data_IF_803167549407
#
_entry.id   IF_803167549407
#
_cell.length_a   1.000
_cell.length_b   1.000
_cell.length_c   1.000
_cell.angle_alpha   90.00
_cell.angle_beta   90.00
_cell.angle_gamma   90.00
#
_symmetry.space_group_name_H-M   'P 1'
#
loop_
_entity.id
_entity.type
_entity.pdbx_description
1 polymer ?
#
# COMPACT_ATOMS: atom_id res chain seq x y z
N UNK A 1 -3.58 -1.48 -13.28
CA UNK A 1 -2.79 -1.56 -12.71
C UNK A 1 -3.80 -1.68 -11.19
N UNK A 2 -2.95 -1.62 -10.21
CA UNK A 2 -3.59 -1.77 -8.95
C UNK A 2 -2.72 -2.18 -7.76
N UNK A 3 -2.79 -1.77 -6.44
CA UNK A 3 -2.27 -1.39 -5.05
C UNK A 3 -2.85 -2.17 -4.05
N UNK A 4 -1.96 -3.18 -3.23
CA UNK A 4 -2.97 -3.67 -2.36
C UNK A 4 -2.18 -3.40 -0.71
N UNK A 5 -2.89 -3.00 0.15
CA UNK A 5 -2.79 -2.48 1.17
C UNK A 5 -3.12 -3.26 2.34
N UNK A 6 -2.16 -3.14 3.34
CA UNK A 6 -1.87 -4.56 4.55
C UNK A 6 -2.68 -5.41 4.27
N UNK A 7 -1.95 -6.02 3.19
CA UNK A 7 -2.10 -7.38 3.31
C UNK A 7 -2.27 -8.75 4.57
N UNK A 8 -3.35 -9.23 4.68
CA UNK A 8 -3.11 -9.74 6.47
C UNK A 8 -3.31 -11.55 6.01
N UNK A 9 -3.79 -11.91 4.95
CA UNK A 9 -4.34 -13.42 4.71
C UNK A 9 -3.27 -14.15 3.53
N UNK A 10 -3.85 -15.21 3.53
CA UNK A 10 -3.11 -15.93 2.63
C UNK A 10 -2.77 -15.38 0.86
N UNK A 11 -1.23 -14.98 0.49
CA UNK A 11 -1.24 -14.60 -0.52
C UNK A 11 -2.14 -14.61 -1.84
N UNK A 12 -2.46 -16.28 -1.97
CA UNK A 12 -3.30 -16.62 -2.86
C UNK A 12 -4.40 -16.00 -2.92
N UNK A 13 -4.88 -15.57 -2.01
CA UNK A 13 -6.17 -14.77 -2.33
C UNK A 13 -6.28 -13.56 -2.92
N UNK A 14 -5.09 -13.29 -2.57
CA UNK A 14 -4.88 -11.93 -3.50
C UNK A 14 -4.44 -11.64 -5.38
N UNK A 15 -3.46 -12.83 -4.99
CA UNK A 15 -3.41 -13.34 -6.53
C UNK A 15 -4.55 -14.09 -7.17
N UNK A 16 -5.19 -15.01 -6.74
CA UNK A 16 -6.81 -15.03 -7.36
C UNK A 16 -7.52 -13.74 -7.67
N UNK A 17 -7.51 -12.89 -6.73
CA UNK A 17 -8.74 -11.93 -6.97
C UNK A 17 -8.03 -10.49 -8.04
N UNK A 18 -6.44 -10.56 -8.40
CA UNK A 18 -6.13 -10.30 -8.98
C UNK A 18 -6.22 -10.86 -10.73
N UNK A 19 -6.07 -11.94 -10.89
CA UNK A 19 -6.07 -12.82 -11.99
C UNK A 19 -7.82 -12.62 -12.51
N UNK A 20 -8.90 -12.93 -11.49
CA UNK A 20 -10.14 -12.52 -11.72
C UNK A 20 -10.67 -11.41 -12.25
N UNK A 21 -10.31 -10.24 -11.79
CA UNK A 21 -10.05 -9.09 -11.66
C UNK A 21 -9.49 -8.42 -13.16
N UNK A 22 -8.39 -8.94 -13.77
CA UNK A 22 -7.51 -8.26 -14.62
C UNK A 22 -6.42 -7.70 -14.10
N UNK A 23 -6.30 -7.31 -13.28
CA UNK A 23 -5.21 -6.49 -12.21
C UNK A 23 -3.79 -6.84 -12.25
N UNK A 24 -3.04 -6.31 -12.65
CA UNK A 24 -1.64 -6.32 -12.34
C UNK A 24 -1.54 -5.89 -11.08
N UNK A 25 -0.57 -5.95 -10.33
CA UNK A 25 -0.43 -5.39 -8.98
C UNK A 25 1.02 -4.54 -8.87
N UNK A 26 1.08 -2.98 -8.67
CA UNK A 26 1.86 -2.50 -8.49
C UNK A 26 2.76 -2.21 -7.64
N UNK A 27 2.32 -2.09 -6.67
CA UNK A 27 2.36 -1.61 -5.48
C UNK A 27 1.46 -2.50 -4.47
N UNK A 28 2.49 -2.92 -3.28
CA UNK A 28 2.05 -3.29 -2.15
C UNK A 28 2.42 -2.85 -1.07
N UNK A 29 1.50 -2.20 -0.20
CA UNK A 29 2.28 -1.26 0.62
C UNK A 29 1.49 -1.57 2.11
N UNK A 30 2.30 -1.75 2.92
CA UNK A 30 2.04 -1.86 4.21
C UNK A 30 2.33 -0.29 5.43
N UNK A 31 0.99 -0.09 6.35
CA UNK A 31 1.08 1.06 6.58
C UNK A 31 2.01 1.29 7.65
N UNK A 32 2.31 -0.08 8.45
CA UNK A 32 3.27 -0.37 9.60
C UNK A 32 3.97 -1.70 9.53
N UNK A 33 4.92 -1.63 10.26
CA UNK A 33 5.43 -2.90 10.35
C UNK A 33 4.81 -3.87 11.26
N UNK A 34 4.78 -4.78 10.73
CA UNK A 34 4.14 -5.89 11.39
C UNK A 34 5.01 -6.71 12.16
N UNK A 35 5.12 -6.29 13.55
CA UNK A 35 6.50 -7.13 14.60
C UNK A 35 5.66 -8.19 14.71
N UNK A 36 4.49 -9.00 14.80
CA UNK A 36 4.31 -10.12 15.83
C UNK A 36 3.94 -11.62 14.16
N UNK A 37 3.77 -11.15 12.90
CA UNK A 37 3.73 -11.76 12.13
C UNK A 37 4.55 -11.24 10.83
N UNK A 38 4.57 -12.60 10.11
CA UNK A 38 5.75 -12.69 8.92
C UNK A 38 4.58 -11.67 7.51
N UNK A 39 5.17 -10.55 7.10
CA UNK A 39 4.08 -10.11 6.46
C UNK A 39 4.00 -10.59 5.42
N UNK A 40 2.70 -10.18 4.70
CA UNK A 40 2.10 -11.25 3.88
C UNK A 40 2.62 -10.14 2.68
N UNK A 41 2.89 -8.91 2.67
CA UNK A 41 3.00 -7.92 1.82
C UNK A 41 4.45 -8.09 0.92
N UNK A 42 5.19 -8.50 1.84
CA UNK A 42 6.53 -8.90 1.68
C UNK A 42 6.67 -9.95 -0.08
N UNK A 43 6.12 -11.44 0.95
CA UNK A 43 6.28 -12.40 -0.07
C UNK A 43 4.70 -11.89 -1.35
N UNK A 44 3.90 -11.50 -1.26
CA UNK A 44 3.22 -11.15 -1.83
C UNK A 44 4.11 -10.18 -3.53
N UNK A 45 4.34 -8.92 -2.59
CA UNK A 45 5.56 -8.57 -3.84
C UNK A 45 6.51 -9.05 -4.82
N UNK A 46 7.44 -9.80 -3.69
CA UNK A 46 8.12 -10.89 -4.53
C UNK A 46 7.38 -11.60 -5.68
N UNK A 47 6.26 -12.63 -4.92
CA UNK A 47 5.37 -13.23 -6.01
C UNK A 47 5.25 -12.35 -7.54
N UNK A 48 4.57 -11.22 -7.54
CA UNK A 48 3.99 -10.35 -8.53
C UNK A 48 5.03 -9.40 -9.34
N UNK A 49 6.20 -9.01 -8.62
CA UNK A 49 7.23 -8.37 -8.92
C UNK A 49 6.29 -6.85 -8.87
N UNK A 50 5.22 -6.44 -7.91
CA UNK A 50 5.27 -5.36 -7.05
C UNK A 50 6.52 -4.89 -6.67
N UNK A 51 6.39 -3.42 -6.13
CA UNK A 51 7.20 -3.00 -5.05
C UNK A 51 6.33 -3.08 -3.91
N UNK A 52 7.50 -3.37 -3.10
CA UNK A 52 6.68 -3.12 -1.72
C UNK A 52 7.35 -2.09 -1.08
N UNK A 53 6.70 -1.45 0.10
CA UNK A 53 6.08 0.09 -0.05
C UNK A 53 6.14 0.25 1.49
N UNK A 54 6.96 0.85 2.47
CA UNK A 54 7.02 1.52 3.78
C UNK A 54 7.59 3.10 3.99
N UNK A 55 6.73 3.22 4.79
CA UNK A 55 7.32 4.86 4.97
C UNK A 55 8.84 4.65 5.28
N UNK A 56 10.01 5.82 5.01
CA UNK A 56 10.87 5.80 5.46
C UNK A 56 11.74 5.67 6.66
N UNK A 57 11.08 5.67 7.66
CA UNK A 57 11.16 5.65 9.02
C UNK A 57 11.72 4.18 9.78
N UNK A 58 10.85 3.22 8.39
CA UNK A 58 10.44 1.91 9.16
C UNK A 58 11.87 1.16 8.93
N UNK A 59 12.44 0.40 10.07
CA UNK A 59 13.33 -0.57 10.07
C UNK A 59 13.31 -1.68 9.73
N UNK A 60 13.73 -2.32 8.58
CA UNK A 60 13.43 -3.50 8.23
C UNK A 60 15.00 -3.94 7.61
N UNK A 61 15.57 -5.16 7.52
CA UNK A 61 16.70 -5.65 6.77
C UNK A 61 16.25 -6.46 5.26
N UNK A 62 14.88 -5.26 4.82
CA UNK A 62 15.38 -6.02 3.43
C UNK A 62 14.78 -4.39 2.66
N UNK A 63 15.05 -5.27 1.11
CA UNK A 63 14.35 -3.79 0.52
C UNK A 63 13.37 -3.47 0.44
N UNK A 64 12.99 -1.99 0.14
CA UNK A 64 11.48 -1.67 -0.12
C UNK A 64 11.53 0.05 -0.71
N UNK A 65 10.51 0.12 -0.84
CA UNK A 65 10.40 1.44 -1.58
C UNK A 65 10.35 2.44 -0.51
N UNK A 66 10.98 3.57 -0.01
CA UNK A 66 11.09 4.29 1.07
C UNK A 66 9.83 5.43 0.68
N UNK A 67 9.03 5.98 1.27
CA UNK A 67 7.75 6.77 0.90
C UNK A 67 8.40 7.92 1.87
N UNK A 68 7.70 8.99 2.22
CA UNK A 68 7.70 9.85 3.20
C UNK A 68 6.17 10.76 2.84
N UNK A 69 5.80 11.42 3.76
CA UNK A 69 4.84 12.49 3.52
C UNK A 69 4.25 13.25 2.60
N UNK A 70 3.62 13.35 1.83
CA UNK A 70 3.41 14.09 0.87
C UNK A 70 3.84 13.28 -0.51
N UNK A 71 4.62 12.30 -0.54
CA UNK A 71 4.61 11.22 -1.47
C UNK A 71 3.42 10.41 -2.37
N UNK A 72 3.13 10.68 -3.74
CA UNK A 72 1.90 9.80 -4.81
C UNK A 72 2.75 8.72 -5.64
N UNK A 73 1.88 7.61 -5.11
CA UNK A 73 1.90 6.26 -6.01
C UNK A 73 1.11 6.27 -7.04
N UNK A 74 1.62 6.58 -8.44
CA UNK A 74 0.75 6.72 -9.55
C UNK A 74 0.32 4.99 -10.07
N UNK A 75 -1.01 5.02 -10.20
CA UNK A 75 -1.43 3.83 -10.78
C UNK A 75 -2.12 4.42 -12.18
N UNK A 76 -1.86 5.15 -12.47
CA UNK A 76 -2.38 5.96 -14.18
C UNK A 76 -3.90 6.62 -13.78
N UNK A 77 -5.13 6.21 -13.35
CA UNK A 77 -6.26 7.16 -13.15
C UNK A 77 -6.59 7.09 -11.79
N UNK A 78 -5.90 6.39 -11.04
CA UNK A 78 -5.37 6.26 -9.51
C UNK A 78 -4.08 6.75 -9.09
N UNK A 79 -4.57 7.65 -8.31
CA UNK A 79 -3.30 8.35 -7.33
C UNK A 79 -3.43 7.55 -5.62
N UNK A 80 -2.20 7.28 -5.35
CA UNK A 80 -2.13 6.99 -3.66
C UNK A 80 -0.99 8.40 -3.01
N UNK A 81 -1.76 9.55 -2.53
CA UNK A 81 -1.16 10.17 -1.23
C UNK A 81 -0.55 9.29 -0.47
N UNK A 82 0.69 9.51 0.15
CA UNK A 82 0.99 8.90 1.50
C UNK A 82 0.67 10.55 2.61
N UNK A 83 0.24 10.44 3.52
CA UNK A 83 0.31 11.08 4.67
C UNK A 83 1.18 10.16 5.88
N UNK A 84 2.26 11.00 6.10
CA UNK A 84 2.42 10.78 7.55
C UNK A 84 1.99 10.63 8.61
N UNK A 85 1.35 9.47 9.44
CA UNK A 85 0.54 9.86 10.71
C UNK A 85 1.22 8.72 11.84
N UNK A 86 1.85 9.62 12.29
CA UNK A 86 2.92 8.16 13.24
C UNK A 86 1.98 7.92 14.90
N UNK A 87 1.60 7.29 15.09
CA UNK A 87 1.16 7.05 16.10
C UNK A 87 1.25 5.56 16.91
N UNK A 88 0.88 4.96 17.35
CA UNK A 88 1.40 3.63 17.81
C UNK A 88 2.69 2.97 17.38
N UNK A 89 2.69 3.02 16.35
CA UNK A 89 3.93 2.31 15.97
C UNK A 89 4.86 4.19 14.94
N UNK A 90 6.45 4.35 14.90
CA UNK A 90 6.28 5.46 14.43
C UNK A 90 6.46 5.55 12.99
N UNK A 91 6.94 4.64 11.75
CA UNK A 91 6.55 4.80 10.66
C UNK A 91 4.80 4.51 9.78
N UNK A 92 4.14 4.66 11.26
CA UNK A 92 2.81 4.77 10.55
C UNK A 92 2.51 5.71 9.37
N UNK A 93 1.63 5.19 8.29
CA UNK A 93 1.63 5.87 7.55
C UNK A 93 -0.45 5.67 6.92
N UNK A 94 -1.10 6.84 6.53
CA UNK A 94 -2.38 6.59 6.26
C UNK A 94 -2.33 6.61 4.31
N UNK A 95 -3.71 6.24 3.91
CA UNK A 95 -3.01 6.46 2.30
C UNK A 95 -4.60 7.37 2.16
N UNK A 96 -4.24 8.50 0.97
CA UNK A 96 -5.22 9.49 0.12
C UNK A 96 -5.50 8.45 -1.03
N UNK A 97 -6.36 8.11 -1.52
CA UNK A 97 -6.21 7.12 -2.95
C UNK A 97 -7.25 8.47 -3.43
N UNK A 98 -7.21 9.17 -4.94
CA UNK A 98 -7.97 9.92 -5.49
C UNK A 98 -7.89 8.88 -7.13
N UNK A 99 -9.32 9.20 -7.59
CA UNK A 99 -9.60 8.49 -8.15
C UNK A 99 -9.81 9.59 -9.46
N UNK A 100 -8.97 9.87 -10.54
CA UNK A 100 -9.15 10.76 -11.37
C UNK A 100 -10.05 10.62 -12.77
N UNK A 101 -10.41 9.56 -12.64
CA UNK A 101 -11.73 9.43 -13.68
C UNK A 101 -12.88 9.85 -13.08
N UNK A 102 -12.96 10.30 -11.68
CA UNK A 102 -14.23 10.84 -11.53
C UNK A 102 -14.05 12.28 -11.33
N UNK A 103 -12.46 12.63 -11.34
CA UNK A 103 -12.13 14.61 -11.86
C UNK A 103 -11.87 14.10 -9.92
N UNK A 104 -11.45 15.63 -9.43
CA UNK A 104 -10.91 15.99 -7.87
C UNK A 104 -11.74 16.42 -7.03
N UNK A 105 -13.41 16.22 -7.46
CA UNK A 105 -14.44 15.92 -6.17
C UNK A 105 -14.00 15.50 -4.75
N UNK A 106 -13.98 15.59 -3.70
CA UNK A 106 -14.12 15.09 -2.18
C UNK A 106 -14.50 13.66 -2.62
N UNK A 107 -15.58 13.85 -2.65
CA UNK A 107 -15.99 12.55 -3.25
C UNK A 107 -15.31 11.19 -4.12
N UNK A 108 -14.26 11.74 -4.52
CA UNK A 108 -13.36 10.97 -5.29
C UNK A 108 -12.33 10.60 -4.51
N UNK A 109 -11.99 10.93 -3.19
CA UNK A 109 -11.16 10.72 -2.41
C UNK A 109 -11.51 9.51 -1.61
N UNK A 110 -10.66 8.54 -1.23
CA UNK A 110 -11.07 7.60 0.58
C UNK A 110 -9.77 8.21 1.18
N UNK A 111 -9.89 7.56 2.45
CA UNK A 111 -9.07 7.85 3.62
C UNK A 111 -8.41 5.99 3.92
N UNK A 112 -7.92 5.52 3.69
CA UNK A 112 -7.01 4.22 4.30
C UNK A 112 -6.50 4.66 5.33
N UNK A 113 -7.36 4.26 6.71
CA UNK A 113 -6.06 4.35 7.97
C UNK A 113 -6.26 3.19 8.54
N UNK A 114 -5.40 2.62 8.52
CA UNK A 114 -5.06 1.61 9.76
C UNK A 114 -5.46 1.85 11.40
N UNK A 115 -6.31 0.77 11.74
CA UNK A 115 -6.41 1.27 13.51
C UNK A 115 -5.37 0.27 13.92
N UNK A 116 -4.78 1.36 14.64
CA UNK A 116 -3.78 0.98 15.72
C UNK A 116 -4.05 -0.25 16.70
#
# INVERSE_FOLDING_TARGET
MGAVCDPIDDVELYLRAARENAVDIRYVIDTHVHADHISCGRKLAELTGARYVLHSSASADYDFLHVNDGDVLDLGNVQIRVLYTPGHTPEHISLLVADRTRGTNLDSYWVRKSNP
#
